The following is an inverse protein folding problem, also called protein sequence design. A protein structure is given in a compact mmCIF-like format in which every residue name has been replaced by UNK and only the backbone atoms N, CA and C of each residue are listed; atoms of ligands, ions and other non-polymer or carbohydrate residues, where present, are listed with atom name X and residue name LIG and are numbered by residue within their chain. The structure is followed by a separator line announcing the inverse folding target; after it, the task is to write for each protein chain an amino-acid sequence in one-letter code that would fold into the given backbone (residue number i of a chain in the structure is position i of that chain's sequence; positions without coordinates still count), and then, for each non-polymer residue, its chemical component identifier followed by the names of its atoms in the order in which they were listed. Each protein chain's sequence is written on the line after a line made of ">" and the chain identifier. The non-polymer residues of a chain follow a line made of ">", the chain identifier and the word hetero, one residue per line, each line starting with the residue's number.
data_IF_828037276414
#
_entry.id   IF_828037276414
#
_cell.length_a   1.000
_cell.length_b   1.000
_cell.length_c   1.000
_cell.angle_alpha   90.00
_cell.angle_beta   90.00
_cell.angle_gamma   90.00
#
_symmetry.space_group_name_H-M   'P 1'
#
loop_
_entity.id
_entity.type
_entity.pdbx_description
1 polymer ?
#
# COMPACT_ATOMS: atom_id res chain seq x y z
N UNK A 1 -0.26 14.29 20.31
CA UNK A 1 1.02 13.26 19.10
C UNK A 1 0.07 12.30 18.89
N UNK A 2 0.05 12.26 17.63
CA UNK A 2 -0.31 10.77 16.78
C UNK A 2 0.98 9.92 16.88
N UNK A 3 0.64 8.47 17.22
CA UNK A 3 1.87 7.73 16.83
C UNK A 3 1.16 6.55 16.25
N UNK A 4 2.49 6.00 15.27
CA UNK A 4 1.69 4.95 14.15
C UNK A 4 3.09 4.19 14.35
N UNK A 5 2.85 2.77 14.48
CA UNK A 5 3.96 1.70 13.87
C UNK A 5 3.13 0.78 13.55
N UNK A 6 3.88 -0.07 13.20
CA UNK A 6 3.93 -1.62 12.48
C UNK A 6 3.59 -2.54 13.17
N UNK A 7 2.68 -3.30 13.07
CA UNK A 7 2.89 -4.82 14.43
C UNK A 7 4.29 -5.27 14.66
N UNK A 8 4.68 -6.03 15.15
CA UNK A 8 6.33 -6.18 15.25
C UNK A 8 6.71 -7.33 14.76
N UNK A 9 5.51 -7.80 14.27
CA UNK A 9 5.68 -9.30 12.92
C UNK A 9 6.24 -9.00 11.71
N UNK A 10 5.62 -7.37 11.15
CA UNK A 10 6.30 -6.84 10.08
C UNK A 10 7.91 -6.88 10.28
N UNK A 11 8.30 -6.98 11.21
CA UNK A 11 9.88 -6.79 11.05
C UNK A 11 10.48 -8.31 10.83
N UNK A 12 9.22 -9.03 10.51
CA UNK A 12 10.34 -10.37 10.88
C UNK A 12 10.04 -10.44 8.61
N UNK A 13 9.03 -9.88 8.13
CA UNK A 13 9.37 -9.73 6.60
C UNK A 13 9.69 -8.98 5.95
N UNK A 14 10.15 -8.10 6.31
CA UNK A 14 10.60 -7.05 5.48
C UNK A 14 12.38 -7.04 5.77
N UNK A 15 12.51 -7.40 4.64
CA UNK A 15 13.97 -7.82 4.25
C UNK A 15 14.77 -5.93 4.25
N UNK A 16 15.28 -5.29 4.50
CA UNK A 16 15.71 -3.61 4.50
C UNK A 16 16.87 -3.54 4.01
N UNK A 17 17.57 -4.96 3.90
CA UNK A 17 19.24 -5.14 3.00
C UNK A 17 18.90 -5.44 1.62
N UNK A 18 18.02 -6.33 1.21
CA UNK A 18 17.28 -6.80 0.31
C UNK A 18 17.35 -5.53 -1.03
N UNK A 19 17.77 -6.13 -2.04
CA UNK A 19 17.37 -5.04 -3.26
C UNK A 19 16.01 -5.82 -3.93
N UNK A 20 15.01 -5.21 -4.10
CA UNK A 20 13.99 -5.87 -4.97
C UNK A 20 13.99 -5.25 -6.45
N UNK A 21 14.21 -6.77 -7.00
CA UNK A 21 15.08 -6.11 -8.62
C UNK A 21 13.82 -5.90 -9.59
N UNK A 22 12.44 -6.69 -9.49
CA UNK A 22 11.26 -6.63 -10.21
C UNK A 22 10.12 -6.11 -9.49
N UNK A 23 9.18 -5.52 -10.53
CA UNK A 23 7.65 -5.27 -9.37
C UNK A 23 7.27 -6.50 -8.88
N UNK A 24 7.36 -7.97 -9.49
CA UNK A 24 6.55 -8.70 -8.89
C UNK A 24 7.35 -9.02 -7.73
N UNK A 25 8.69 -9.05 -7.20
CA UNK A 25 9.47 -8.73 -5.89
C UNK A 25 8.52 -8.33 -5.28
N UNK A 26 8.71 -6.95 -5.66
CA UNK A 26 8.03 -6.01 -4.74
C UNK A 26 6.57 -5.66 -4.39
N UNK A 27 6.24 -6.18 -5.09
CA UNK A 27 4.76 -6.85 -4.83
C UNK A 27 4.10 -7.72 -3.98
N UNK A 28 5.03 -9.21 -4.21
CA UNK A 28 5.01 -10.17 -3.41
C UNK A 28 5.60 -10.07 -1.82
N UNK A 29 5.99 -8.74 -1.70
CA UNK A 29 6.37 -8.24 -0.27
C UNK A 29 5.09 -7.77 0.20
N UNK A 30 4.51 -6.72 -0.66
CA UNK A 30 3.22 -6.04 -0.47
C UNK A 30 1.69 -7.29 -0.05
N UNK A 31 2.13 -8.23 -0.87
CA UNK A 31 0.79 -9.26 -1.08
C UNK A 31 1.58 -10.05 0.60
N UNK A 32 2.69 -10.45 1.26
CA UNK A 32 2.94 -11.01 2.30
C UNK A 32 2.51 -10.21 3.36
N UNK A 33 3.05 -8.79 3.30
CA UNK A 33 2.43 -8.25 4.42
C UNK A 33 0.48 -8.29 4.84
N UNK A 34 -0.05 -7.83 3.52
CA UNK A 34 -1.19 -8.19 3.93
C UNK A 34 -1.85 -9.31 4.23
N UNK A 35 -1.06 -10.37 3.37
CA UNK A 35 -1.69 -11.86 4.18
C UNK A 35 -1.16 -12.08 5.62
N UNK A 36 -0.43 -11.82 6.08
CA UNK A 36 -0.04 -12.01 7.31
C UNK A 36 -0.42 -10.77 8.56
N UNK A 37 -1.02 -9.88 7.97
CA UNK A 37 -2.28 -8.81 8.13
C UNK A 37 -3.39 -9.67 8.91
N UNK A 38 -3.90 -10.42 7.73
CA UNK A 38 -5.29 -11.26 7.99
C UNK A 38 -4.73 -12.25 8.92
N UNK A 39 -3.80 -13.13 8.59
CA UNK A 39 -3.37 -14.04 9.33
C UNK A 39 -2.83 -14.07 10.99
N UNK A 40 -2.55 -13.16 11.24
CA UNK A 40 -1.75 -12.71 12.66
C UNK A 40 -2.93 -12.01 13.44
N UNK A 41 -3.76 -10.58 12.60
CA UNK A 41 -3.95 -10.06 13.09
C UNK A 41 -5.72 -9.99 13.14
N UNK A 42 -6.21 -10.65 12.18
CA UNK A 42 -7.87 -10.57 11.76
C UNK A 42 -8.20 -9.42 10.57
N UNK A 43 -7.08 -8.46 10.68
CA UNK A 43 -6.80 -6.95 10.27
C UNK A 43 -7.20 -7.35 8.96
N UNK A 44 -7.65 -5.99 7.91
CA UNK A 44 -7.95 -5.70 6.59
C UNK A 44 -7.06 -6.33 5.42
N UNK A 45 -7.17 -7.06 4.51
CA UNK A 45 -6.21 -7.34 3.76
C UNK A 45 -5.61 -6.76 2.78
N UNK A 46 -4.91 -5.66 3.34
CA UNK A 46 -3.97 -4.38 2.83
C UNK A 46 -3.13 -4.02 3.33
N UNK A 47 -1.74 -4.40 1.97
CA UNK A 47 -0.34 -3.93 2.53
C UNK A 47 0.03 -3.15 1.42
N UNK A 48 0.75 -2.44 1.78
CA UNK A 48 1.77 -1.27 0.62
C UNK A 48 3.47 -1.61 1.32
N UNK A 49 4.03 -1.13 0.42
CA UNK A 49 5.51 -0.80 0.26
C UNK A 49 6.15 0.44 -0.61
N UNK A 50 6.72 1.04 0.51
CA UNK A 50 7.39 2.51 0.09
C UNK A 50 9.01 1.52 -0.78
N UNK A 51 9.62 1.41 -1.80
CA UNK A 51 10.43 1.53 -2.55
C UNK A 51 11.34 2.55 -3.36
N UNK A 52 12.53 2.47 -3.15
CA UNK A 52 13.80 3.92 -4.01
C UNK A 52 13.56 3.07 -5.47
N UNK A 53 12.82 3.55 -6.50
CA UNK A 53 12.47 3.29 -7.87
C UNK A 53 13.97 2.68 -8.48
N UNK A 54 14.91 3.29 -8.29
CA UNK A 54 16.25 2.68 -9.22
C UNK A 54 16.65 1.46 -8.40
N UNK A 55 17.02 1.91 -7.60
CA UNK A 55 17.80 0.37 -6.79
C UNK A 55 17.02 -0.28 -5.85
N UNK A 56 15.89 -0.18 -5.85
CA UNK A 56 14.72 -1.54 -5.05
C UNK A 56 15.43 -1.78 -3.62
N UNK A 57 15.61 -0.49 -3.23
CA UNK A 57 15.52 -0.62 -1.82
C UNK A 57 14.54 -0.71 -0.86
N UNK A 58 14.04 -1.16 0.08
CA UNK A 58 13.14 -0.92 0.77
C UNK A 58 12.80 0.22 1.44
N UNK A 59 12.26 1.48 2.00
CA UNK A 59 12.18 2.50 2.42
C UNK A 59 11.14 2.72 3.92
N UNK A 60 9.90 1.72 3.44
CA UNK A 60 8.99 1.80 4.54
C UNK A 60 7.71 0.80 3.86
N UNK A 61 6.97 0.11 5.15
CA UNK A 61 6.15 -0.75 5.14
C UNK A 61 4.94 -0.28 5.18
N UNK A 62 4.26 -0.77 5.33
CA UNK A 62 2.68 -0.73 6.21
C UNK A 62 1.32 -1.40 5.83
N UNK A 63 0.40 -1.68 6.38
CA UNK A 63 -0.66 -2.63 6.73
C UNK A 63 -1.88 -1.68 7.16
N UNK A 64 -3.15 -2.03 6.83
CA UNK A 64 -4.19 -1.58 7.28
C UNK A 64 -4.44 -2.33 8.74
N UNK A 65 -4.72 -0.76 9.42
CA UNK A 65 -4.61 -0.89 11.12
C UNK A 65 -6.14 -0.49 11.28
N UNK A 66 -6.61 -0.02 10.19
CA UNK A 66 -8.23 0.70 10.54
C UNK A 66 -8.82 -0.23 11.75
N UNK A 67 -9.38 -0.90 11.91
CA UNK A 67 -9.93 -1.62 13.04
C UNK A 67 -9.37 -1.96 14.00
N UNK A 68 -7.72 -2.65 14.40
CA UNK A 68 -7.30 -2.77 15.33
C UNK A 68 -7.28 -1.07 16.20
N UNK A 69 -6.82 -0.04 15.54
CA UNK A 69 -6.44 1.04 15.80
C UNK A 69 -8.10 2.17 16.05
N UNK A 70 -9.23 1.44 15.77
CA UNK A 70 -9.95 2.15 15.51
C UNK A 70 -10.09 3.85 14.64
N UNK A 71 -9.48 3.68 13.57
CA UNK A 71 -8.45 4.62 12.70
C UNK A 71 -9.06 4.40 11.49
N UNK A 72 -9.91 5.13 10.70
CA UNK A 72 -10.35 5.37 9.45
C UNK A 72 -9.22 5.50 8.51
N UNK A 73 -8.08 6.52 8.70
CA UNK A 73 -7.43 6.93 7.78
C UNK A 73 -5.66 5.55 8.04
N UNK A 74 -5.56 4.85 8.88
CA UNK A 74 -4.62 4.05 8.52
C UNK A 74 -4.50 2.63 7.33
N UNK A 75 -4.89 3.13 6.52
CA UNK A 75 -4.95 2.29 5.38
C UNK A 75 -3.57 1.66 4.86
N UNK A 76 -3.10 0.91 4.31
CA UNK A 76 -1.93 0.14 4.20
C UNK A 76 -1.10 1.58 3.20
N UNK A 77 -1.46 2.25 2.16
CA UNK A 77 -0.81 2.66 1.60
C UNK A 77 0.08 4.10 3.03
N UNK A 78 -1.30 4.73 3.45
CA UNK A 78 -1.24 5.64 4.14
C UNK A 78 -0.30 5.52 5.33
N UNK A 79 -0.42 4.51 6.34
CA UNK A 79 0.80 3.89 7.07
C UNK A 79 1.92 3.74 6.58
N UNK A 80 2.28 3.55 5.49
CA UNK A 80 3.43 3.35 4.48
C UNK A 80 3.71 4.97 4.10
N UNK A 81 3.51 5.77 3.80
CA UNK A 81 3.31 7.36 3.95
C UNK A 81 4.08 7.82 4.86
N UNK A 82 3.18 7.24 5.77
CA UNK A 82 3.48 8.17 7.34
C UNK A 82 4.89 7.78 7.47
N UNK A 83 5.18 6.52 7.38
CA UNK A 83 6.27 5.93 8.14
C UNK A 83 7.67 6.22 7.10
N UNK A 84 7.05 5.95 5.81
CA UNK A 84 8.45 6.91 5.07
C UNK A 84 9.12 8.05 5.01
N UNK A 85 7.50 9.08 5.41
CA UNK A 85 8.21 10.56 6.03
C UNK A 85 8.88 10.62 7.26
N UNK A 86 8.36 10.07 8.14
CA UNK A 86 8.86 9.89 9.35
C UNK A 86 10.30 9.66 9.32
N UNK A 87 10.64 8.28 9.35
CA UNK A 87 12.34 7.92 8.84
C UNK A 87 13.00 8.70 7.99
N UNK A 88 12.48 9.18 7.12
CA UNK A 88 13.40 9.93 6.30
C UNK A 88 13.12 11.71 6.48
N UNK A 89 12.23 11.95 7.44
CA UNK A 89 12.72 13.71 8.13
C UNK A 89 11.85 14.21 7.22
N UNK A 90 11.35 13.87 6.36
CA UNK A 90 10.67 14.55 5.37
C UNK A 90 8.99 14.34 5.35
N UNK A 91 8.56 15.57 5.07
CA UNK A 91 6.85 15.32 4.28
C UNK A 91 6.74 14.97 3.28
N UNK A 92 7.95 15.20 2.15
CA UNK A 92 7.93 14.69 0.71
C UNK A 92 8.47 13.89 0.63
N UNK A 93 8.40 12.68 -0.15
CA UNK A 93 9.25 11.40 -0.95
C UNK A 93 9.88 11.92 -2.17
N UNK A 94 9.70 12.87 -2.47
CA UNK A 94 10.33 13.87 -3.78
C UNK A 94 11.29 14.96 -3.75
N UNK A 95 12.08 15.13 -2.36
CA UNK A 95 12.58 16.67 -2.01
C UNK A 95 14.06 16.32 -2.73
N UNK A 96 14.15 17.41 -3.21
CA UNK A 96 15.36 17.89 -3.59
C UNK A 96 16.54 16.79 -3.44
N UNK A 97 17.61 15.93 -4.35
CA UNK A 97 18.57 15.37 -3.78
C UNK A 97 17.96 14.07 -3.14
N UNK A 98 16.94 13.98 -3.01
CA UNK A 98 16.22 12.43 -2.72
C UNK A 98 16.29 11.52 -3.84
N UNK A 99 16.52 9.89 -3.71
CA UNK A 99 16.45 9.18 -4.79
C UNK A 99 14.85 9.37 -5.06
N UNK A 100 14.07 8.68 -6.01
CA UNK A 100 12.77 8.74 -6.96
C UNK A 100 12.62 7.53 -5.91
N UNK A 101 11.67 7.62 -5.42
CA UNK A 101 10.39 6.80 -4.56
C UNK A 101 8.92 6.15 -5.53
N UNK A 102 8.67 5.30 -4.85
CA UNK A 102 7.03 4.82 -5.54
C UNK A 102 6.42 3.69 -4.43
N UNK A 103 5.63 3.55 -4.68
CA UNK A 103 4.26 3.24 -3.73
C UNK A 103 4.26 1.62 -4.23
N UNK A 104 4.07 0.73 -4.17
CA UNK A 104 3.76 -0.69 -4.20
C UNK A 104 2.42 -1.60 -3.29
N UNK A 105 1.31 -0.98 -3.51
CA UNK A 105 0.07 -1.97 -2.72
C UNK A 105 0.01 -2.81 -3.31
N UNK A 106 -0.73 -3.97 -2.57
CA UNK A 106 -1.64 -4.90 -3.21
C UNK A 106 -2.78 -4.64 -3.80
N UNK A 107 -3.84 -3.58 -3.67
CA UNK A 107 -4.62 -3.10 -3.96
C UNK A 107 -4.35 -2.02 -5.14
N UNK A 108 -5.35 -2.00 -5.61
CA UNK A 108 -5.90 -0.25 -6.60
C UNK A 108 -6.61 0.34 -5.14
N UNK A 109 -5.39 2.03 -4.94
CA UNK A 109 -5.87 2.19 -4.35
C UNK A 109 -7.31 3.29 -3.83
N UNK A 110 -8.03 2.84 -3.48
CA UNK A 110 -9.07 3.74 -2.87
C UNK A 110 -8.96 5.31 -2.99
N UNK A 111 -10.54 6.15 -2.58
CA UNK A 111 -10.24 7.65 -2.99
C UNK A 111 -9.27 8.08 -2.31
N UNK A 112 -9.35 8.12 -1.14
CA UNK A 112 -8.32 8.66 0.54
C UNK A 112 -6.57 8.50 -0.27
N UNK A 113 -6.25 7.06 -0.49
CA UNK A 113 -5.30 6.68 -1.00
C UNK A 113 -4.54 7.15 -1.92
N UNK A 114 -5.60 6.99 -2.92
CA UNK A 114 -4.82 7.87 -4.35
C UNK A 114 -4.85 9.20 -4.23
N UNK A 115 -5.62 10.18 -3.24
CA UNK A 115 -5.22 11.40 -3.12
C UNK A 115 -3.95 11.69 -2.56
N UNK A 116 -3.94 10.58 -1.44
CA UNK A 116 -2.48 10.80 -0.48
C UNK A 116 -1.12 10.14 -1.62
N UNK A 117 -1.33 9.70 -2.40
CA UNK A 117 -0.49 9.33 -3.27
C UNK A 117 0.32 10.61 -4.30
N UNK A 118 -0.60 11.36 -4.48
CA UNK A 118 -0.54 12.81 -5.37
C UNK A 118 0.15 13.70 -4.55
N UNK A 119 -0.31 13.49 -2.81
CA UNK A 119 0.79 14.72 -2.03
C UNK A 119 1.95 13.99 -1.63
N UNK A 120 1.76 13.13 -1.60
CA UNK A 120 3.19 12.07 -0.77
C UNK A 120 4.50 12.31 -1.43
N UNK A 121 4.89 12.34 -2.64
CA UNK A 121 5.77 13.11 -3.83
C UNK A 121 6.84 12.02 -4.54
N UNK A 122 5.96 10.59 -4.04
CA UNK A 122 6.24 9.60 -5.01
C UNK A 122 6.14 9.82 -6.03
N UNK A 123 6.62 9.26 -7.25
CA UNK A 123 7.19 9.22 -8.78
C UNK A 123 6.09 8.02 -9.58
N UNK A 124 6.01 6.91 -8.75
CA UNK A 124 5.63 5.72 -9.37
C UNK A 124 4.78 4.85 -8.30
N UNK A 125 3.55 4.68 -9.31
CA UNK A 125 2.49 3.41 -8.29
C UNK A 125 2.25 2.66 -8.95
N UNK A 126 2.11 1.28 -8.25
CA UNK A 126 2.26 -0.33 -8.54
C UNK A 126 0.92 -0.74 -7.60
N UNK A 127 0.46 -1.55 -8.67
CA UNK A 127 -1.05 -2.21 -7.58
C UNK A 127 -1.22 -3.78 -7.95
N UNK A 128 -1.55 -4.32 -7.14
CA UNK A 128 -1.82 -5.45 -7.45
C UNK A 128 -3.56 -6.04 -8.09
N UNK A 129 -4.21 -5.91 -6.99
CA UNK A 129 -5.75 -6.86 -7.15
C UNK A 129 -6.26 -5.00 -7.47
N UNK A 130 -7.53 -5.28 -8.55
CA UNK A 130 -8.30 -3.84 -8.59
C UNK A 130 -9.09 -3.84 -8.04
N UNK A 131 -9.85 -2.35 -7.86
CA UNK A 131 -10.89 -2.35 -7.61
C UNK A 131 -11.81 -3.13 -7.64
N UNK A 132 -12.31 -3.31 -8.67
CA UNK A 132 -13.64 -4.46 -8.77
C UNK A 132 -13.13 -5.84 -8.39
N UNK A 133 -11.74 -6.22 -8.11
CA UNK A 133 -11.55 -7.17 -7.07
C UNK A 133 -11.98 -7.05 -5.45
N UNK A 134 -11.92 -5.71 -5.31
CA UNK A 134 -11.70 -5.46 -4.11
C UNK A 134 -13.38 -5.42 -3.72
N UNK A 135 -14.31 -4.46 -4.13
CA UNK A 135 -15.38 -3.95 -3.98
C UNK A 135 -15.98 -5.73 -4.66
N UNK A 136 -15.93 -6.71 -5.16
CA UNK A 136 -16.84 -7.81 -4.87
C UNK A 136 -16.90 -8.39 -3.87
N UNK A 137 -15.83 -7.99 -3.06
CA UNK A 137 -16.00 -8.67 -1.42
C UNK A 137 -16.40 -7.08 -0.68
N UNK A 138 -17.62 -6.40 -1.08
CA UNK A 138 -18.07 -4.97 -0.49
C UNK A 138 -16.77 -4.52 0.01
N UNK A 139 -15.85 -3.87 -0.14
CA UNK A 139 -15.02 -3.01 0.26
C UNK A 139 -14.96 -1.59 -0.77
N UNK A 140 -15.85 -0.30 -0.15
CA UNK A 140 -16.09 0.74 -0.81
C UNK A 140 -14.70 1.38 -1.12
N UNK A 141 -14.54 1.71 -2.43
CA UNK A 141 -13.26 2.52 -3.05
C UNK A 141 -13.58 3.27 -2.99
N UNK A 142 -14.63 4.67 -2.86
CA UNK A 142 -15.25 5.79 -3.06
C UNK A 142 -15.06 5.93 -4.54
N UNK A 143 -15.21 7.52 -4.77
CA UNK A 143 -14.81 8.01 -5.69
C UNK A 143 -14.07 7.77 -6.94
N UNK A 144 -13.44 7.24 -7.44
CA UNK A 144 -12.29 7.35 -8.70
C UNK A 144 -12.94 7.13 -9.55
N UNK A 145 -12.29 8.12 -10.25
CA UNK A 145 -12.60 8.05 -11.68
C UNK A 145 -11.39 7.74 -12.84
N UNK A 146 -11.59 7.77 -13.81
CA UNK A 146 -10.55 7.64 -14.96
C UNK A 146 -9.83 8.57 -14.97
N UNK A 147 -10.45 10.01 -14.83
CA UNK A 147 -9.60 10.98 -14.78
C UNK A 147 -8.75 11.47 -13.70
N UNK A 148 -9.22 10.84 -12.42
CA UNK A 148 -8.49 10.75 -11.55
C UNK A 148 -7.16 9.87 -11.42
N UNK A 149 -7.07 9.32 -12.49
CA UNK A 149 -5.62 8.74 -12.88
C UNK A 149 -4.50 9.24 -13.57
N UNK A 150 -5.39 9.99 -14.97
CA UNK A 150 -4.63 10.79 -16.11
C UNK A 150 -4.02 11.88 -15.28
N UNK A 151 -4.95 12.62 -14.29
CA UNK A 151 -4.76 13.60 -13.58
C UNK A 151 -2.71 13.34 -12.67
N UNK A 152 -2.91 12.34 -12.34
CA UNK A 152 -1.75 11.76 -11.66
C UNK A 152 -0.43 11.83 -12.51
N UNK A 153 -1.08 10.98 -13.80
CA UNK A 153 -0.02 10.45 -14.66
C UNK A 153 0.19 12.05 -15.11
N UNK A 154 -0.03 13.14 -15.67
CA UNK A 154 -0.40 14.43 -16.18
C UNK A 154 0.95 15.29 -14.73
N UNK A 155 0.70 15.00 -13.76
CA UNK A 155 1.60 15.56 -12.44
C UNK A 155 3.02 14.45 -12.30
N UNK A 156 3.42 13.82 -13.37
CA UNK A 156 4.32 12.80 -13.54
C UNK A 156 4.33 11.29 -12.84
N UNK A 157 3.32 11.27 -12.23
CA UNK A 157 3.48 9.68 -11.56
C UNK A 157 3.14 8.64 -12.38
N UNK A 158 3.97 7.45 -12.60
CA UNK A 158 3.69 6.53 -13.80
C UNK A 158 3.00 5.36 -13.03
N UNK A 159 2.07 4.71 -13.63
CA UNK A 159 1.42 4.03 -12.89
C UNK A 159 1.38 2.36 -14.11
N UNK A 160 1.72 1.32 -12.64
CA UNK A 160 1.74 0.12 -13.29
C UNK A 160 0.19 -0.81 -12.53
N UNK A 161 -0.30 -1.43 -13.55
CA UNK A 161 -1.52 -1.90 -13.03
C UNK A 161 -1.49 -3.46 -12.55
N UNK A 162 -2.14 -3.88 -12.21
CA UNK A 162 -2.07 -5.58 -12.26
C UNK A 162 -0.95 -6.33 -11.68
N UNK A 163 -0.20 -6.10 -11.19
CA UNK A 163 1.17 -7.19 -11.08
C UNK A 163 0.81 -7.99 -9.87
N UNK A 164 1.18 -8.98 -10.27
CA UNK A 164 0.19 -10.54 -9.49
C UNK A 164 -0.63 -10.56 -8.98
N UNK A 165 -1.90 -9.76 -10.03
CA UNK A 165 -3.27 -9.61 -9.41
C UNK A 165 -3.92 -11.30 -9.07
N UNK A 166 -3.31 -12.01 -9.96
CA UNK A 166 -3.98 -13.35 -8.70
C UNK A 166 -3.73 -14.07 -7.45
N UNK A 167 -2.35 -13.41 -7.59
CA UNK A 167 -1.65 -13.84 -6.23
C UNK A 167 -2.26 -12.47 -5.21
N UNK A 168 -2.81 -11.93 -5.62
CA UNK A 168 -3.71 -10.50 -4.83
C UNK A 168 -4.87 -10.56 -4.28
N UNK A 169 -5.84 -11.16 -5.47
CA UNK A 169 -6.95 -11.76 -5.54
C UNK A 169 -7.04 -12.98 -4.29
N UNK A 170 -6.02 -14.17 -4.25
CA UNK A 170 -6.18 -14.76 -3.08
C UNK A 170 -6.16 -14.72 -1.71
N UNK A 171 -5.52 -13.24 -1.78
CA UNK A 171 -4.94 -12.63 -0.34
C UNK A 171 -6.76 -11.83 0.23
N UNK A 172 -7.10 -11.39 -1.06
CA UNK A 172 -8.52 -10.87 -0.59
C UNK A 172 -9.43 -11.92 -0.17
N UNK A 173 -10.05 -13.36 -1.40
CA UNK A 173 -10.52 -13.98 -0.72
C UNK A 173 -10.07 -15.06 0.59
N UNK A 174 -9.04 -14.88 0.70
CA UNK A 174 -8.43 -15.63 2.54
C UNK A 174 -9.30 -14.43 3.09
N UNK A 175 -9.13 -13.55 3.67
CA UNK A 175 -10.02 -12.27 4.41
C UNK A 175 -11.14 -12.95 4.54
N UNK A 176 -12.02 -13.09 3.57
CA UNK A 176 -13.81 -13.65 3.05
C UNK A 176 -13.61 -14.68 3.98
N UNK A 177 -12.85 -15.83 3.58
CA UNK A 177 -12.78 -17.27 3.89
C UNK A 177 -12.58 -17.08 5.78
N UNK A 178 -12.18 -16.15 6.33
CA UNK A 178 -11.97 -15.86 8.12
C UNK A 178 -13.29 -15.11 7.97
N UNK A 179 -14.32 -14.67 7.57
CA UNK A 179 -15.41 -13.93 8.19
C UNK A 179 -14.95 -12.22 8.75
N UNK A 180 -13.49 -11.91 7.89
CA UNK A 180 -13.55 -11.02 8.26
C UNK A 180 -14.11 -9.30 8.12
N UNK A 181 -14.20 -8.32 9.27
CA UNK A 181 -15.18 -7.32 9.49
C UNK A 181 -14.94 -6.44 7.74
N UNK A 182 -15.31 -6.59 6.97
CA UNK A 182 -15.91 -5.53 5.96
C UNK A 182 -16.41 -4.23 7.06
N UNK A 183 -15.65 -2.80 7.34
CA UNK A 183 -15.81 -1.98 8.15
C UNK A 183 -16.36 -1.03 7.02
N UNK A 184 -17.75 -0.28 7.28
CA UNK A 184 -18.51 0.36 6.42
C UNK A 184 -18.82 0.50 5.40
N UNK A 185 -19.36 -0.79 5.04
CA UNK A 185 -19.68 -1.27 4.10
C UNK A 185 -21.11 -1.38 4.46
#
# INVERSE_FOLDING_TARGET
>A
MVQIANPSWVAELADWERQYSSDEERMRLALSLARENVLRDGAGPFGAAIFESDTGMLVAVGVNRVVPLNNSALHGEMVAFMLAQARLGSYTLGAPGMPRHEVVTSCEPCAMCLGATLWSGVRRLVWGASREDATRLNFDEGPVFPESYEYLETRGIEIVRGVCREESRAVLELYRSRSGEIYNG
#
